data_IF_722442224950
#
_entry.id   IF_722442224950
#
_cell.length_a   1.000
_cell.length_b   1.000
_cell.length_c   1.000
_cell.angle_alpha   90.00
_cell.angle_beta   90.00
_cell.angle_gamma   90.00
#
_symmetry.space_group_name_H-M   'P 1'
#
loop_
_entity.id
_entity.type
_entity.pdbx_description
1 polymer ?
#
# COMPACT_ATOMS: atom_id res chain seq x y z
N UNK A 1 26.36 31.13 26.90
CA UNK A 1 27.61 29.94 26.27
C UNK A 1 27.16 28.86 27.40
N UNK A 2 25.76 28.67 28.14
CA UNK A 2 25.19 28.18 29.11
C UNK A 2 23.55 27.64 29.44
N UNK A 3 23.63 26.93 28.26
CA UNK A 3 22.13 25.87 27.62
C UNK A 3 22.59 24.57 27.46
N UNK A 4 23.70 24.55 26.62
CA UNK A 4 24.23 23.07 26.09
C UNK A 4 24.62 22.27 27.23
N UNK A 5 24.67 22.43 28.07
CA UNK A 5 25.28 21.69 29.86
C UNK A 5 24.01 20.88 30.33
N UNK A 6 22.94 21.22 30.80
CA UNK A 6 21.50 20.87 30.71
C UNK A 6 21.18 19.76 30.25
N UNK A 7 21.42 19.30 29.18
CA UNK A 7 20.58 18.60 28.51
C UNK A 7 21.82 17.28 28.49
N UNK A 8 22.67 17.51 28.47
CA UNK A 8 23.65 16.57 28.51
C UNK A 8 23.95 15.64 29.67
N UNK A 9 23.65 16.17 30.97
CA UNK A 9 23.68 15.92 32.19
C UNK A 9 22.41 14.71 32.91
N UNK A 10 21.00 15.29 32.03
CA UNK A 10 19.74 14.39 32.32
C UNK A 10 20.06 13.04 31.38
N UNK A 11 21.08 13.03 30.38
CA UNK A 11 20.83 11.67 29.90
C UNK A 11 21.70 10.93 30.31
N UNK A 12 22.99 10.99 31.02
CA UNK A 12 23.72 9.76 31.91
C UNK A 12 23.11 9.27 32.52
N UNK A 13 22.06 9.91 33.62
CA UNK A 13 21.25 8.92 34.61
C UNK A 13 20.10 8.06 34.31
N UNK A 14 20.09 8.09 33.26
CA UNK A 14 19.04 6.89 32.39
C UNK A 14 20.08 5.18 32.54
N UNK A 15 18.95 4.66 33.27
CA UNK A 15 19.50 3.04 33.33
C UNK A 15 20.31 2.28 32.36
N UNK A 16 21.05 1.73 31.58
CA UNK A 16 21.13 1.49 30.80
C UNK A 16 20.07 -0.13 30.35
N UNK A 17 19.60 -0.66 31.53
CA UNK A 17 18.90 -1.56 30.91
C UNK A 17 17.67 -0.91 30.55
N UNK A 18 16.95 0.31 30.94
CA UNK A 18 15.83 1.14 30.04
C UNK A 18 15.90 1.47 28.92
N UNK A 19 17.32 2.19 28.45
CA UNK A 19 17.94 2.04 27.53
C UNK A 19 17.89 1.20 26.38
N UNK A 20 18.54 0.06 26.71
CA UNK A 20 18.30 -1.44 25.68
C UNK A 20 16.68 -1.66 25.79
N UNK A 21 15.61 -1.82 26.58
CA UNK A 21 14.50 -2.08 26.45
C UNK A 21 13.67 -1.44 25.45
N UNK A 22 14.07 0.23 25.53
CA UNK A 22 13.76 1.29 24.27
C UNK A 22 13.97 1.51 22.86
N UNK A 23 15.66 0.73 22.68
CA UNK A 23 16.19 0.34 21.50
C UNK A 23 15.44 -0.59 21.02
N UNK A 24 15.39 -1.78 21.92
CA UNK A 24 14.76 -3.14 21.37
C UNK A 24 13.51 -2.76 20.95
N UNK A 25 12.34 -1.65 21.90
CA UNK A 25 10.78 -1.84 20.98
C UNK A 25 11.12 -0.88 19.64
N UNK A 26 12.08 -0.16 19.62
CA UNK A 26 12.25 0.93 18.33
C UNK A 26 12.99 -0.32 17.31
N UNK A 27 13.75 -0.80 17.39
CA UNK A 27 14.32 -1.59 16.06
C UNK A 27 13.13 -2.81 16.30
N UNK A 28 11.98 -3.16 16.65
CA UNK A 28 10.60 -3.73 16.48
C UNK A 28 9.94 -3.11 15.61
N UNK A 29 9.52 -2.01 16.29
CA UNK A 29 8.93 -0.91 15.20
C UNK A 29 9.40 -0.89 13.97
N UNK A 30 10.68 -0.47 13.80
CA UNK A 30 11.00 -0.15 12.50
C UNK A 30 11.03 -1.09 11.79
N UNK A 31 11.29 -2.56 11.92
CA UNK A 31 11.06 -4.15 11.41
C UNK A 31 9.73 -4.43 10.89
N UNK A 32 8.84 -4.27 12.06
CA UNK A 32 7.43 -3.85 11.55
C UNK A 32 6.90 -3.28 10.36
N UNK A 33 7.55 -2.11 10.73
CA UNK A 33 7.28 -1.27 9.62
C UNK A 33 7.78 -0.92 8.22
N UNK A 34 9.15 -1.41 8.07
CA UNK A 34 9.73 -1.67 7.21
C UNK A 34 9.11 -2.65 6.45
N UNK A 35 8.44 -4.12 7.08
CA UNK A 35 7.67 -5.23 6.01
C UNK A 35 6.10 -4.73 5.99
N UNK A 36 5.98 -4.03 6.58
CA UNK A 36 4.66 -2.91 5.92
C UNK A 36 4.79 -2.30 5.00
N UNK A 37 5.76 -1.54 4.35
CA UNK A 37 5.95 -0.31 3.51
C UNK A 37 6.44 -1.34 2.57
N UNK A 38 7.05 -2.41 2.71
CA UNK A 38 7.84 -2.95 1.36
C UNK A 38 6.58 -4.19 1.25
N UNK A 39 5.95 -4.63 1.88
CA UNK A 39 4.77 -5.30 1.39
C UNK A 39 3.47 -4.61 0.71
N UNK A 40 3.30 -3.32 0.78
CA UNK A 40 3.32 -2.34 0.04
C UNK A 40 3.43 -1.95 -1.34
N UNK A 41 4.60 -1.76 -1.20
CA UNK A 41 5.14 -1.79 -2.47
C UNK A 41 5.47 -3.13 -3.60
N UNK A 42 5.32 -4.49 -2.78
CA UNK A 42 5.04 -5.54 -3.36
C UNK A 42 3.77 -5.84 -4.38
N UNK A 43 2.45 -5.07 -3.62
CA UNK A 43 0.99 -5.06 -3.74
C UNK A 43 0.85 -3.84 -5.14
N UNK A 44 1.83 -2.94 -4.80
CA UNK A 44 1.47 -2.01 -6.16
C UNK A 44 2.20 -2.56 -7.43
N UNK A 45 3.23 -3.85 -7.33
CA UNK A 45 3.84 -4.71 -8.45
C UNK A 45 3.55 -5.45 -8.88
N UNK A 46 2.48 -6.43 -8.05
CA UNK A 46 2.58 -7.52 -8.18
C UNK A 46 0.94 -8.09 -8.08
N UNK A 47 -0.08 -7.07 -7.88
CA UNK A 47 -1.17 -7.36 -7.86
C UNK A 47 -2.19 -7.20 -9.25
N UNK A 48 -1.58 -6.26 -10.10
CA UNK A 48 -2.40 -6.43 -11.72
C UNK A 48 -0.98 -7.33 -12.45
N UNK A 49 -0.35 -7.80 -12.24
CA UNK A 49 0.92 -8.03 -13.37
C UNK A 49 1.15 -9.55 -13.28
N UNK A 50 0.57 -10.12 -12.32
CA UNK A 50 0.80 -11.49 -12.20
C UNK A 50 -0.33 -12.69 -11.50
N UNK A 51 -1.14 -13.25 -12.25
CA UNK A 51 -1.78 -14.23 -11.37
C UNK A 51 -1.46 -15.78 -11.41
N UNK A 52 -1.97 -16.70 -10.73
CA UNK A 52 -1.93 -17.91 -10.57
C UNK A 52 -2.86 -18.87 -10.62
N UNK A 53 -2.92 -19.67 -11.60
CA UNK A 53 -4.47 -20.42 -11.13
C UNK A 53 -4.61 -21.73 -10.59
N UNK A 54 -5.57 -21.70 -9.51
CA UNK A 54 -5.44 -22.06 -8.56
C UNK A 54 -6.61 -23.71 -8.69
N UNK A 55 -6.82 -24.28 -10.11
CA UNK A 55 -7.82 -25.51 -9.95
C UNK A 55 -8.67 -24.14 -11.30
N UNK A 56 -10.03 -24.12 -10.91
CA UNK A 56 -10.92 -23.22 -11.75
C UNK A 56 -11.30 -21.68 -11.70
N UNK A 57 -10.34 -21.43 -10.43
CA UNK A 57 -9.80 -20.24 -10.19
C UNK A 57 -8.19 -19.28 -10.14
N UNK A 58 -8.62 -18.52 -11.12
CA UNK A 58 -7.85 -17.56 -11.42
C UNK A 58 -7.04 -16.40 -10.12
N UNK A 59 -6.49 -16.30 -9.48
CA UNK A 59 -5.81 -15.51 -8.13
C UNK A 59 -4.68 -14.41 -8.52
N UNK A 60 -4.75 -13.59 -8.39
CA UNK A 60 -3.89 -12.41 -8.25
C UNK A 60 -2.53 -12.82 -7.09
N UNK A 61 -1.01 -12.76 -7.35
CA UNK A 61 -0.15 -13.04 -6.40
C UNK A 61 -0.13 -12.11 -5.34
N UNK A 62 -0.50 -10.67 -6.12
CA UNK A 62 -0.87 -10.14 -5.12
C UNK A 62 -1.60 -9.78 -3.41
N UNK A 63 -2.52 -11.21 -3.59
CA UNK A 63 -3.06 -11.68 -2.23
C UNK A 63 -2.68 -11.91 -1.72
N UNK A 64 -1.20 -12.43 -1.50
CA UNK A 64 -0.33 -12.72 -0.58
C UNK A 64 0.90 -11.71 0.72
N UNK A 65 1.24 -10.30 -0.05
CA UNK A 65 1.32 -9.66 0.48
C UNK A 65 0.53 -8.54 1.54
N UNK A 66 -1.20 -8.79 1.18
CA UNK A 66 -2.30 -8.46 1.71
C UNK A 66 -2.17 -8.61 3.57
N UNK A 67 -2.46 -9.91 3.55
CA UNK A 67 -2.64 -11.00 4.70
C UNK A 67 -1.07 -9.85 5.49
N UNK A 68 0.55 -9.90 5.01
CA UNK A 68 0.98 -9.41 5.63
C UNK A 68 1.16 -7.89 5.99
N UNK A 69 0.55 -6.86 5.34
CA UNK A 69 0.10 -5.41 5.66
C UNK A 69 -1.03 -5.57 7.25
N UNK A 70 -1.64 -6.18 7.12
CA UNK A 70 -2.28 -6.35 8.18
C UNK A 70 -1.59 -7.21 9.62
N UNK A 71 -1.14 -8.13 9.23
CA UNK A 71 -0.76 -8.60 10.47
C UNK A 71 0.34 -7.19 10.95
N UNK A 72 0.98 -6.80 10.16
CA UNK A 72 2.32 -5.67 10.69
C UNK A 72 1.43 -4.46 11.69
N UNK A 73 0.19 -4.02 10.84
CA UNK A 73 -0.10 -2.99 11.16
C UNK A 73 -0.84 -3.05 12.93
N UNK A 74 -1.59 -4.68 12.79
CA UNK A 74 -2.49 -4.66 13.92
C UNK A 74 -1.05 -4.88 15.35
N UNK A 75 -0.10 -6.02 14.91
CA UNK A 75 0.87 -6.05 15.70
C UNK A 75 1.36 -4.32 16.22
N UNK A 76 1.74 -3.45 15.18
CA UNK A 76 2.31 -2.33 15.88
C UNK A 76 1.10 -1.49 16.60
N UNK A 77 -0.05 -1.78 16.36
CA UNK A 77 -1.42 -1.46 17.01
C UNK A 77 -1.33 -1.70 18.76
N UNK A 78 -1.05 -2.75 18.83
CA UNK A 78 -1.18 -3.49 20.30
C UNK A 78 0.08 -3.24 20.62
N UNK A 79 1.07 -3.37 19.79
CA UNK A 79 2.52 -3.25 20.86
C UNK A 79 2.75 -1.64 20.71
N UNK A 80 2.66 -0.76 20.39
CA UNK A 80 2.72 0.75 20.12
C UNK A 80 1.67 1.81 20.02
N UNK A 81 0.32 1.18 20.07
CA UNK A 81 -1.08 1.84 20.61
C UNK A 81 -1.21 2.53 18.77
N UNK A 82 -2.93 2.75 18.53
CA UNK A 82 -3.48 2.61 17.11
C UNK A 82 -2.61 3.87 16.59
N UNK A 83 -2.33 5.01 17.72
CA UNK A 83 -2.18 6.35 16.91
C UNK A 83 -0.09 6.28 16.10
N UNK A 84 0.69 5.58 16.75
CA UNK A 84 1.40 4.98 15.59
C UNK A 84 1.03 3.96 14.29
N UNK A 85 0.43 3.19 14.82
CA UNK A 85 -0.19 2.05 13.40
C UNK A 85 -0.42 2.68 12.42
N UNK A 86 -1.81 3.79 13.14
CA UNK A 86 -2.11 4.60 11.97
C UNK A 86 -1.01 5.90 11.28
N UNK A 87 -0.11 6.19 12.23
CA UNK A 87 1.32 7.16 11.34
C UNK A 87 1.97 6.50 11.00
N UNK A 88 2.28 5.14 10.65
CA UNK A 88 2.82 4.27 9.57
C UNK A 88 2.14 3.73 8.59
N UNK A 89 0.68 3.84 8.43
CA UNK A 89 -0.26 3.63 7.12
C UNK A 89 0.02 5.24 6.52
N UNK A 90 0.10 6.55 7.10
CA UNK A 90 -0.21 7.31 6.60
C UNK A 90 1.39 7.61 5.88
N UNK A 91 2.50 7.31 6.77
CA UNK A 91 3.61 7.22 6.07
C UNK A 91 3.59 6.34 4.78
N UNK A 92 3.33 5.32 4.53
CA UNK A 92 2.82 4.35 3.20
C UNK A 92 1.87 5.24 2.51
N UNK A 93 0.84 5.34 2.64
CA UNK A 93 0.14 6.17 1.61
C UNK A 93 0.93 7.59 1.15
N UNK A 94 1.84 8.49 1.74
CA UNK A 94 2.87 9.58 1.52
C UNK A 94 3.97 9.08 0.89
N UNK A 95 4.08 7.85 0.78
CA UNK A 95 5.11 6.84 -0.18
C UNK A 95 4.86 6.63 -1.25
N UNK A 96 2.98 6.27 -1.44
CA UNK A 96 2.91 5.90 -2.50
C UNK A 96 2.39 7.52 -3.61
N UNK A 97 2.09 8.09 -3.05
CA UNK A 97 1.90 9.37 -3.53
C UNK A 97 3.27 10.11 -4.45
N UNK A 98 4.13 9.81 -3.74
CA UNK A 98 5.54 10.16 -4.17
C UNK A 98 5.75 8.90 -5.05
N UNK A 99 5.69 8.01 -5.33
CA UNK A 99 5.45 7.00 -6.54
C UNK A 99 4.93 7.47 -7.41
N UNK A 100 3.95 7.63 -7.08
CA UNK A 100 2.45 7.92 -8.15
C UNK A 100 3.53 9.57 -9.05
N UNK A 101 4.17 10.15 -8.35
CA UNK A 101 4.49 11.98 -8.59
C UNK A 101 5.27 11.50 -9.09
N UNK A 102 6.47 10.74 -9.17
CA UNK A 102 7.70 9.99 -9.94
C UNK A 102 7.49 9.93 -10.93
N UNK A 103 6.16 8.93 -11.19
CA UNK A 103 6.03 8.26 -12.05
C UNK A 103 5.44 9.02 -12.98
N UNK A 104 4.53 10.21 -12.77
CA UNK A 104 4.15 11.38 -13.71
C UNK A 104 5.00 12.19 -13.93
N UNK A 105 5.87 12.61 -13.30
CA UNK A 105 7.14 13.36 -13.39
C UNK A 105 8.06 12.49 -15.16
N UNK A 106 8.28 11.17 -14.82
CA UNK A 106 8.93 10.56 -15.31
C UNK A 106 8.16 10.14 -17.06
N UNK A 107 7.01 10.42 -16.93
CA UNK A 107 5.68 9.88 -17.98
C UNK A 107 5.89 11.48 -18.80
N UNK A 108 6.08 12.39 -18.04
CA UNK A 108 5.91 14.22 -19.16
C UNK A 108 7.34 14.15 -19.83
N UNK A 109 8.53 13.27 -19.38
CA UNK A 109 9.90 13.65 -20.06
C UNK A 109 10.19 12.89 -21.52
N UNK A 110 10.43 13.21 -22.50
CA UNK A 110 10.62 12.59 -23.52
C UNK A 110 11.30 11.76 -23.61
N UNK A 111 11.02 10.29 -24.09
CA UNK A 111 12.65 9.36 -24.27
C UNK A 111 13.70 10.03 -25.03
N UNK A 112 14.79 9.11 -24.12
CA UNK A 112 16.08 8.77 -25.26
C UNK A 112 15.59 8.52 -27.25
N UNK A 113 15.97 8.78 -28.01
CA UNK A 113 15.59 8.52 -29.61
C UNK A 113 16.01 7.11 -29.42
N UNK A 114 15.56 6.33 -30.11
CA UNK A 114 15.29 4.78 -30.57
C UNK A 114 16.27 3.93 -30.85
N UNK A 115 17.25 4.87 -31.42
CA UNK A 115 18.57 4.21 -32.25
C UNK A 115 20.02 3.77 -30.32
N UNK A 116 19.22 4.27 -29.44
CA UNK A 116 20.21 4.76 -28.19
C UNK A 116 19.33 3.74 -27.48
N UNK A 117 18.36 3.31 -27.58
CA UNK A 117 17.47 2.59 -26.62
C UNK A 117 17.88 0.92 -26.34
N UNK A 118 17.81 0.94 -24.83
CA UNK A 118 18.23 -0.47 -24.83
C UNK A 118 17.26 -1.74 -25.43
N UNK A 119 17.31 -2.10 -25.81
CA UNK A 119 16.62 -3.43 -26.51
C UNK A 119 15.04 -3.96 -25.37
N UNK A 120 15.30 -3.96 -24.16
CA UNK A 120 14.30 -4.34 -23.79
C UNK A 120 13.42 -2.80 -23.08
N UNK A 121 13.69 -1.99 -23.56
CA UNK A 121 13.19 -0.47 -23.17
C UNK A 121 11.84 -0.39 -24.26
N UNK A 122 12.25 -1.24 -25.63
CA UNK A 122 11.43 -0.86 -26.43
C UNK A 122 10.50 -2.74 -27.17
N UNK A 123 8.77 -2.61 -26.71
CA UNK A 123 8.08 -3.97 -27.02
C UNK A 123 7.31 -3.45 -28.30
N UNK A 124 7.94 -4.58 -29.10
CA UNK A 124 6.92 -4.75 -30.24
C UNK A 124 5.49 -5.65 -30.03
N UNK A 125 4.66 -5.19 -30.24
CA UNK A 125 3.25 -5.68 -29.60
C UNK A 125 2.71 -6.76 -30.85
N UNK A 126 2.74 -7.88 -31.07
CA UNK A 126 2.22 -8.70 -32.23
C UNK A 126 0.61 -8.38 -32.19
N UNK A 127 -0.23 -7.41 -31.41
CA UNK A 127 -1.61 -7.33 -31.31
C UNK A 127 -1.76 -6.24 -30.44
N UNK A 128 -2.87 -5.48 -31.03
CA UNK A 128 -3.48 -3.98 -29.89
C UNK A 128 -3.80 -5.19 -28.51
N UNK A 129 -3.08 -4.49 -27.34
CA UNK A 129 -3.09 -4.36 -26.12
C UNK A 129 -4.01 -3.38 -25.03
N UNK A 130 -5.38 -3.51 -24.49
CA UNK A 130 -6.15 -2.19 -23.69
C UNK A 130 -5.39 -2.20 -22.78
N UNK A 131 -4.88 -1.11 -22.05
CA UNK A 131 -4.62 -0.80 -20.77
C UNK A 131 -5.57 -0.15 -19.83
N UNK A 132 -4.97 0.00 -18.80
CA UNK A 132 -5.94 -0.13 -17.35
C UNK A 132 -6.08 1.36 -17.24
N UNK A 133 -5.37 2.44 -18.17
CA UNK A 133 -5.57 3.94 -18.36
C UNK A 133 -7.05 4.02 -19.59
N UNK A 134 -7.64 2.91 -20.37
CA UNK A 134 -8.68 3.14 -21.32
C UNK A 134 -7.65 3.16 -22.42
N UNK A 135 -6.62 3.15 -22.95
CA UNK A 135 -5.77 3.26 -23.98
C UNK A 135 -5.41 2.19 -24.73
N UNK A 136 -4.87 2.52 -26.13
CA UNK A 136 -4.56 0.99 -26.96
C UNK A 136 -3.11 1.07 -26.83
N UNK A 137 -2.16 0.34 -26.96
CA UNK A 137 -1.15 0.10 -27.13
C UNK A 137 -1.15 -0.89 -28.16
N UNK A 138 -0.39 -0.65 -29.49
CA UNK A 138 -0.21 -1.13 -30.60
C UNK A 138 0.96 -0.53 -31.13
N UNK A 139 1.99 -1.56 -32.07
CA UNK A 139 2.69 -1.91 -32.47
C UNK A 139 3.92 -1.50 -31.75
N UNK A 140 4.77 -0.69 -31.73
CA UNK A 140 5.70 -0.31 -30.75
C UNK A 140 5.87 0.66 -29.73
N UNK A 141 6.01 -0.03 -28.66
CA UNK A 141 5.52 0.76 -27.29
C UNK A 141 6.70 1.14 -26.27
N UNK A 142 6.69 1.57 -25.77
CA UNK A 142 7.92 1.69 -24.86
C UNK A 142 7.68 0.85 -23.41
N UNK A 143 8.15 0.02 -22.29
CA UNK A 143 8.05 -0.64 -21.64
C UNK A 143 7.66 0.37 -20.41
N UNK A 144 8.14 1.39 -20.56
CA UNK A 144 7.90 2.44 -19.09
C UNK A 144 6.44 2.56 -19.68
N UNK A 145 5.95 3.36 -20.65
CA UNK A 145 4.35 3.41 -20.89
C UNK A 145 3.35 2.30 -20.27
N UNK A 146 3.73 1.41 -20.65
CA UNK A 146 3.31 0.07 -19.93
C UNK A 146 2.69 -0.01 -18.63
N UNK A 147 4.12 0.12 -18.29
CA UNK A 147 4.38 -0.20 -16.12
C UNK A 147 3.80 0.85 -15.64
N UNK A 148 3.90 2.27 -16.92
CA UNK A 148 3.39 3.61 -15.80
C UNK A 148 1.30 3.33 -15.90
N UNK A 149 0.59 2.89 -17.39
CA UNK A 149 -0.89 2.75 -17.18
C UNK A 149 -0.87 1.45 -16.51
N UNK A 150 -0.37 0.46 -15.98
CA UNK A 150 -0.47 -0.56 -15.29
C UNK A 150 -0.66 0.04 -13.70
N UNK A 151 0.52 0.61 -13.54
CA UNK A 151 0.84 0.62 -11.49
C UNK A 151 0.55 1.87 -11.36
N UNK A 152 0.32 3.30 -12.39
CA UNK A 152 -0.33 4.33 -11.63
C UNK A 152 -2.24 4.57 -11.42
N UNK A 153 -2.62 3.49 -12.23
CA UNK A 153 -4.35 3.28 -12.41
C UNK A 153 -4.08 2.67 -11.13
N UNK A 154 -3.52 1.13 -10.65
CA UNK A 154 -3.47 0.12 -9.88
C UNK A 154 -3.13 0.74 -8.20
N UNK A 155 -2.58 1.71 -8.43
CA UNK A 155 -1.63 2.56 -6.96
C UNK A 155 -3.13 3.46 -6.34
N UNK A 156 -3.51 4.38 -7.78
CA UNK A 156 -4.33 5.33 -7.29
C UNK A 156 -5.93 4.93 -6.79
N UNK A 157 -6.58 3.76 -7.53
CA UNK A 157 -7.13 2.75 -7.34
C UNK A 157 -7.43 2.70 -5.78
N UNK A 158 -6.20 1.67 -5.35
CA UNK A 158 -5.96 1.25 -4.33
C UNK A 158 -5.55 2.83 -2.91
N UNK A 159 -5.46 3.70 -3.07
CA UNK A 159 -5.05 4.85 -2.58
C UNK A 159 -6.75 5.17 -2.14
N UNK A 160 -7.51 5.24 -3.18
CA UNK A 160 -9.14 5.96 -3.04
C UNK A 160 -9.66 4.72 -2.57
N UNK A 161 -9.67 3.69 -2.20
CA UNK A 161 -10.03 1.94 -1.61
C UNK A 161 -9.93 2.54 0.05
N UNK A 162 -8.77 2.79 -0.12
CA UNK A 162 -8.01 3.08 1.16
C UNK A 162 -8.72 4.23 2.07
N UNK A 163 -8.50 4.86 1.69
CA UNK A 163 -9.58 5.89 1.92
C UNK A 163 -11.16 5.84 2.42
N UNK A 164 -11.97 5.51 1.47
CA UNK A 164 -13.33 4.91 1.77
C UNK A 164 -13.24 3.60 2.85
N UNK A 165 -12.36 3.00 3.03
CA UNK A 165 -12.03 1.70 4.04
C UNK A 165 -12.14 2.42 5.04
N UNK A 166 -11.01 3.73 5.20
CA UNK A 166 -10.82 3.95 6.43
C UNK A 166 -12.06 5.16 7.00
N UNK A 167 -12.85 5.62 6.02
CA UNK A 167 -14.19 6.15 6.65
C UNK A 167 -14.78 5.24 7.11
N UNK A 168 -15.50 4.37 6.49
CA UNK A 168 -16.19 2.91 7.27
C UNK A 168 -15.61 2.61 8.57
N UNK A 169 -14.37 2.42 8.94
CA UNK A 169 -13.18 2.42 10.23
C UNK A 169 -13.80 3.44 11.09
N UNK A 170 -14.00 4.64 10.76
CA UNK A 170 -13.92 5.21 11.35
C UNK A 170 -16.01 5.38 12.21
N UNK A 171 -16.42 5.05 11.43
CA UNK A 171 -17.79 4.91 10.97
C UNK A 171 -18.25 3.75 12.05
N UNK A 172 -17.83 2.91 11.78
CA UNK A 172 -17.91 1.32 12.29
C UNK A 172 -17.26 1.52 13.69
N UNK A 173 -16.35 1.95 14.06
CA UNK A 173 -15.70 2.10 15.59
C UNK A 173 -16.60 3.07 16.05
N UNK A 174 -17.52 4.20 15.93
CA UNK A 174 -18.37 4.62 16.67
C UNK A 174 -19.69 3.97 16.55
N UNK A 175 -19.74 3.47 15.65
CA UNK A 175 -21.13 2.91 15.90
C UNK A 175 -21.15 1.61 16.59
N UNK A 176 -20.23 0.52 17.02
CA UNK A 176 -20.00 -0.77 17.34
C UNK A 176 -19.82 0.56 19.04
N UNK A 177 -19.06 1.68 19.32
CA UNK A 177 -18.99 2.43 20.76
C UNK A 177 -20.67 2.68 21.36
N UNK A 178 -21.36 2.99 20.42
CA UNK A 178 -22.70 3.22 20.62
C UNK A 178 -23.34 1.80 21.04
N UNK A 179 -23.47 1.01 20.35
CA UNK A 179 -23.86 -0.46 20.76
C UNK A 179 -23.34 -1.10 22.09
N UNK A 180 -21.90 -1.10 22.40
CA UNK A 180 -21.58 -1.49 23.08
C UNK A 180 -21.39 -1.17 24.56
N UNK A 181 -22.01 0.23 24.52
CA UNK A 181 -22.02 1.52 25.60
C UNK A 181 -20.56 1.45 26.09
N UNK A 182 -19.63 1.19 25.24
CA UNK A 182 -17.90 1.40 25.86
C UNK A 182 -17.17 0.79 26.30
N UNK A 183 -18.15 -0.71 26.60
CA UNK A 183 -17.57 -1.79 26.55
C UNK A 183 -16.96 -2.24 25.91
N UNK A 184 -15.69 -3.37 25.59
CA UNK A 184 -15.13 -4.42 24.97
C UNK A 184 -14.28 -3.69 23.98
N UNK A 185 -13.34 -2.85 23.96
CA UNK A 185 -12.50 -2.06 23.35
C UNK A 185 -12.09 -3.16 22.21
N UNK A 186 -11.80 -4.28 22.29
CA UNK A 186 -11.23 -5.39 21.49
C UNK A 186 -11.95 -5.69 20.44
N UNK A 187 -13.96 -5.84 20.33
CA UNK A 187 -14.35 -6.34 19.64
C UNK A 187 -14.91 -5.29 18.39
N UNK A 188 -14.32 -3.78 19.12
CA UNK A 188 -14.31 -2.26 18.31
C UNK A 188 -13.50 -2.03 17.31
N UNK A 189 -12.23 -2.82 17.89
CA UNK A 189 -11.20 -2.58 16.88
C UNK A 189 -10.80 -3.35 15.94
N UNK A 190 -11.25 -4.75 16.54
CA UNK A 190 -10.96 -6.11 15.42
C UNK A 190 -11.97 -5.95 14.67
N UNK A 191 -13.51 -5.80 14.84
CA UNK A 191 -14.60 -5.95 14.69
C UNK A 191 -14.43 -4.79 12.99
N UNK A 192 -14.04 -3.06 13.72
CA UNK A 192 -14.03 -2.23 12.60
C UNK A 192 -13.28 -2.66 11.33
N UNK A 193 -12.13 -3.32 11.66
CA UNK A 193 -10.85 -3.13 10.87
C UNK A 193 -11.43 -4.47 10.09
N UNK A 194 -11.62 -6.15 10.16
CA UNK A 194 -12.14 -7.07 9.62
C UNK A 194 -12.93 -6.42 8.42
N UNK A 195 -14.25 -5.31 8.82
CA UNK A 195 -15.18 -4.96 8.08
C UNK A 195 -14.83 -3.85 7.19
N UNK A 196 -13.83 -3.35 7.24
CA UNK A 196 -13.30 -2.34 6.61
C UNK A 196 -11.76 -2.77 5.51
N UNK A 197 -11.73 -3.77 6.00
CA UNK A 197 -10.85 -4.98 5.04
C UNK A 197 -11.33 -5.49 3.53
N UNK A 198 -12.34 -5.72 4.30
CA UNK A 198 -13.81 -6.72 3.19
C UNK A 198 -13.93 -5.28 2.38
N UNK A 199 -14.50 -4.25 2.74
CA UNK A 199 -14.77 -3.16 1.81
C UNK A 199 -13.40 -2.78 1.13
N UNK A 200 -12.48 -2.24 1.60
CA UNK A 200 -10.76 -2.19 0.73
C UNK A 200 -10.83 -3.66 -0.25
N UNK A 201 -10.60 -4.94 0.24
CA UNK A 201 -10.44 -5.63 -1.02
C UNK A 201 -11.73 -5.72 -2.33
N UNK A 202 -12.68 -5.58 -1.44
CA UNK A 202 -13.88 -5.41 -2.66
C UNK A 202 -13.57 -4.01 -3.67
N UNK A 203 -13.35 -3.05 -2.99
CA UNK A 203 -13.41 -2.03 -3.90
C UNK A 203 -12.17 -2.38 -4.92
N UNK A 204 -11.15 -2.56 -4.49
CA UNK A 204 -9.86 -2.70 -4.90
C UNK A 204 -9.87 -3.27 -6.29
N UNK A 205 -10.94 -4.83 -5.89
CA UNK A 205 -10.75 -5.63 -7.13
C UNK A 205 -11.94 -4.71 -7.71
N UNK A 206 -13.10 -4.03 -7.50
CA UNK A 206 -14.23 -3.47 -8.26
C UNK A 206 -13.41 -2.44 -9.13
N UNK A 207 -12.64 -1.53 -8.74
CA UNK A 207 -11.99 -0.50 -9.11
C UNK A 207 -11.09 -0.82 -10.63
N UNK A 208 -10.40 -2.45 -10.00
CA UNK A 208 -9.27 -2.38 -11.03
C UNK A 208 -9.90 -3.50 -11.92
N UNK A 209 -10.81 -4.12 -11.92
CA UNK A 209 -11.03 -5.18 -13.05
C UNK A 209 -12.77 -4.73 -13.36
N UNK A 210 -13.37 -4.19 -12.33
CA UNK A 210 -15.14 -3.61 -12.55
C UNK A 210 -15.21 -2.96 -13.76
N UNK A 211 -14.16 -2.26 -14.22
CA UNK A 211 -13.96 -1.40 -15.42
C UNK A 211 -14.13 -2.54 -16.42
N UNK A 212 -12.72 -3.44 -16.60
CA UNK A 212 -12.79 -4.55 -17.98
C UNK A 212 -13.95 -5.37 -17.77
N UNK A 213 -14.49 -5.59 -16.85
CA UNK A 213 -15.72 -7.03 -16.57
C UNK A 213 -16.89 -6.09 -17.15
N UNK A 214 -16.96 -4.76 -17.04
CA UNK A 214 -18.64 -4.06 -17.31
C UNK A 214 -18.45 -3.89 -18.90
N UNK A 215 -16.67 -4.01 -19.79
CA UNK A 215 -16.67 -3.67 -21.23
C UNK A 215 -16.59 -5.57 -21.87
N UNK A 216 -16.38 -6.32 -21.11
CA UNK A 216 -16.76 -7.61 -21.94
C UNK A 216 -15.03 -8.38 -22.01
N UNK A 217 -14.32 -7.59 -21.57
CA UNK A 217 -12.93 -7.95 -22.02
C UNK A 217 -12.30 -9.16 -20.74
N UNK A 218 -12.95 -9.46 -19.89
CA UNK A 218 -12.49 -10.47 -19.20
C UNK A 218 -14.13 -11.34 -18.92
N UNK A 219 -14.12 -12.63 -18.94
CA UNK A 219 -15.39 -13.73 -19.04
C UNK A 219 -15.02 -14.59 -18.27
#
# INVERSE_FOLDING_TARGET
MAVGEGIESEVHDVPDHLIQRWTRRERVFLMLAGVFLGAMAMLNIISITRFIQLGPLSLAVGVLPYPLTFLCTDLISELYGQRRANWVVWVGLGVNLLVIGVMWLGHQVSSVPPDVQAPWQTLQLSQPVFLPDGNKAEGSVELYTLIYSCTSGAVFASMLAYMAAQFCDVYLFHFWKRLTRGRHLWLRNNGSTLVSQLVDATMVIGVTFGAAFLRGDMT
#
